data_IF_531268027614
#
_entry.id   IF_531268027614
#
_cell.length_a   1.000
_cell.length_b   1.000
_cell.length_c   1.000
_cell.angle_alpha   90.00
_cell.angle_beta   90.00
_cell.angle_gamma   90.00
#
_symmetry.space_group_name_H-M   'P 1'
#
loop_
_entity.id
_entity.type
_entity.pdbx_description
1 polymer ?
#
# COMPACT_ATOMS: atom_id res chain seq x y z
N UNK A 1 21.47 -45.21 36.62
CA UNK A 1 21.13 -45.56 35.91
C UNK A 1 20.21 -44.63 34.51
N UNK A 2 19.73 -43.42 35.50
CA UNK A 2 18.40 -42.92 34.78
C UNK A 2 19.72 -41.48 33.87
N UNK A 3 20.90 -41.14 35.09
CA UNK A 3 21.75 -40.13 34.18
C UNK A 3 22.30 -39.97 33.07
N UNK A 4 22.95 -41.78 32.53
CA UNK A 4 23.26 -42.27 31.55
C UNK A 4 22.38 -42.08 30.48
N UNK A 5 21.08 -42.49 30.66
CA UNK A 5 19.88 -42.46 29.64
C UNK A 5 19.42 -41.17 29.44
N UNK A 6 19.87 -39.86 30.66
CA UNK A 6 19.23 -38.44 30.09
C UNK A 6 20.84 -38.01 29.36
N UNK A 7 21.88 -38.16 29.77
CA UNK A 7 23.26 -37.69 28.41
C UNK A 7 23.12 -38.20 27.50
N UNK A 8 22.57 -39.35 27.05
CA UNK A 8 21.95 -40.34 25.60
C UNK A 8 21.12 -39.12 24.93
N UNK A 9 20.26 -39.23 25.83
CA UNK A 9 19.29 -38.65 25.13
C UNK A 9 19.35 -36.70 24.50
N UNK A 10 20.02 -36.21 25.79
CA UNK A 10 20.90 -34.93 25.27
C UNK A 10 21.97 -35.05 24.08
N UNK A 11 22.78 -35.71 24.05
CA UNK A 11 23.55 -36.00 22.59
C UNK A 11 23.17 -36.08 21.69
N UNK A 12 21.46 -36.91 21.61
CA UNK A 12 21.20 -37.29 20.37
C UNK A 12 20.00 -36.12 20.29
N UNK A 13 19.62 -35.76 20.92
CA UNK A 13 18.93 -33.76 21.39
C UNK A 13 19.59 -33.16 20.29
N UNK A 14 21.05 -33.02 21.07
CA UNK A 14 22.21 -31.78 20.50
C UNK A 14 22.56 -32.40 18.94
N UNK A 15 22.93 -33.86 18.15
CA UNK A 15 22.68 -33.99 17.19
C UNK A 15 21.84 -33.97 16.07
N UNK A 16 20.35 -34.62 16.60
CA UNK A 16 19.20 -34.06 15.94
C UNK A 16 19.41 -32.38 15.28
N UNK A 17 19.70 -31.66 16.41
CA UNK A 17 19.76 -30.37 16.20
C UNK A 17 20.50 -30.06 15.39
N UNK A 18 21.91 -30.19 15.52
CA UNK A 18 23.12 -29.92 14.49
C UNK A 18 22.84 -30.42 12.99
N UNK A 19 22.80 -31.77 13.24
CA UNK A 19 21.77 -32.42 11.82
C UNK A 19 21.04 -32.10 11.36
N UNK A 20 19.64 -30.85 11.86
CA UNK A 20 18.87 -30.13 11.34
C UNK A 20 19.82 -29.17 10.84
N UNK A 21 20.48 -28.70 11.54
CA UNK A 21 20.89 -27.00 11.04
C UNK A 21 21.62 -27.74 9.48
N UNK A 22 22.41 -28.63 9.85
CA UNK A 22 23.33 -28.82 8.55
C UNK A 22 22.19 -29.18 7.39
N UNK A 23 20.91 -29.32 7.24
CA UNK A 23 19.71 -29.10 6.52
C UNK A 23 18.69 -27.89 6.59
N UNK A 24 19.43 -26.83 7.04
CA UNK A 24 18.69 -25.33 7.23
C UNK A 24 17.87 -24.81 5.78
N UNK A 25 16.96 -25.63 5.13
CA UNK A 25 16.21 -25.18 3.86
C UNK A 25 15.93 -24.13 4.84
N UNK A 26 16.45 -22.48 4.15
CA UNK A 26 16.02 -21.20 4.29
C UNK A 26 14.55 -21.16 4.07
N UNK A 27 14.14 -20.55 4.75
CA UNK A 27 12.73 -19.74 4.10
C UNK A 27 13.03 -19.69 2.73
N UNK A 28 11.89 -19.72 1.53
CA UNK A 28 11.45 -19.16 0.66
C UNK A 28 11.18 -18.08 0.55
N UNK A 29 10.84 -17.27 1.66
CA UNK A 29 10.45 -15.74 1.78
C UNK A 29 11.96 -15.15 2.52
N UNK A 30 12.49 -15.54 3.01
CA UNK A 30 14.18 -15.43 3.25
C UNK A 30 14.67 -14.31 2.16
N UNK A 31 15.90 -13.51 2.35
CA UNK A 31 16.40 -12.50 1.77
C UNK A 31 18.22 -13.16 1.49
N UNK A 32 17.85 -13.81 0.55
CA UNK A 32 19.30 -14.45 -0.05
C UNK A 32 20.34 -13.57 0.89
N UNK A 33 21.50 -14.24 1.15
CA UNK A 33 23.04 -13.57 1.82
C UNK A 33 23.50 -12.62 0.62
N UNK A 34 23.88 -12.92 -0.60
CA UNK A 34 23.99 -12.22 -1.74
C UNK A 34 23.36 -10.92 -1.96
N UNK A 35 22.02 -11.14 -1.54
CA UNK A 35 21.22 -9.60 -1.64
C UNK A 35 21.03 -9.00 -0.44
N UNK A 36 21.40 -9.23 0.35
CA UNK A 36 21.44 -8.85 1.71
C UNK A 36 22.87 -7.96 1.68
N UNK A 37 23.84 -8.05 1.23
CA UNK A 37 25.49 -8.04 0.78
C UNK A 37 24.88 -6.43 -0.08
N UNK A 38 24.10 -7.08 -1.57
CA UNK A 38 23.90 -5.36 -2.58
C UNK A 38 23.04 -4.57 -1.46
N UNK A 39 22.06 -4.83 -0.54
CA UNK A 39 21.61 -4.04 -0.02
C UNK A 39 22.23 -3.14 0.89
N UNK A 40 23.25 -4.19 1.61
CA UNK A 40 24.11 -3.53 2.65
C UNK A 40 24.83 -2.02 1.61
N UNK A 41 25.69 -2.64 0.87
CA UNK A 41 26.48 -1.20 -0.25
C UNK A 41 25.79 -0.55 -0.79
N UNK A 42 24.30 -0.32 -1.06
CA UNK A 42 23.12 0.11 -1.20
C UNK A 42 23.02 1.36 -0.45
N UNK A 43 22.84 0.34 1.08
CA UNK A 43 22.28 1.68 2.05
C UNK A 43 24.04 2.41 2.96
N UNK A 44 24.50 1.84 2.62
CA UNK A 44 25.93 3.04 2.70
C UNK A 44 26.25 4.60 1.93
N UNK A 45 25.13 4.76 1.02
CA UNK A 45 24.89 5.68 -0.25
C UNK A 45 23.78 6.72 0.30
N UNK A 46 22.92 5.66 0.62
CA UNK A 46 21.67 6.30 1.30
C UNK A 46 21.99 7.16 2.43
N UNK A 47 20.67 8.41 2.81
CA UNK A 47 19.42 7.53 2.05
C UNK A 47 18.58 8.28 1.24
N UNK A 48 17.66 7.32 0.81
CA UNK A 48 16.79 7.15 -0.83
C UNK A 48 15.07 7.78 -0.26
N UNK A 49 14.54 8.75 -0.68
CA UNK A 49 13.28 8.92 -1.58
C UNK A 49 13.03 7.74 -2.08
N UNK A 50 12.16 6.99 -1.42
CA UNK A 50 11.23 5.86 -2.22
C UNK A 50 10.36 6.54 -3.02
N UNK A 51 10.12 5.87 -4.02
CA UNK A 51 8.60 5.79 -4.72
C UNK A 51 8.15 4.42 -5.33
N UNK A 52 6.83 4.84 -5.10
CA UNK A 52 5.83 3.54 -5.32
C UNK A 52 5.17 3.88 -6.36
N UNK A 53 5.15 2.75 -7.14
CA UNK A 53 4.01 3.39 -8.13
C UNK A 53 3.11 1.96 -8.73
N UNK A 54 1.78 2.32 -8.81
CA UNK A 54 1.25 1.09 -9.21
C UNK A 54 1.05 0.24 -10.39
N UNK A 55 1.92 0.57 -12.02
CA UNK A 55 1.87 0.13 -13.01
C UNK A 55 2.80 0.74 -13.53
N UNK A 56 3.54 -0.15 -14.73
CA UNK A 56 4.29 0.61 -16.05
C UNK A 56 3.63 1.82 -16.79
N UNK A 57 2.46 2.18 -16.52
CA UNK A 57 2.32 3.10 -17.41
C UNK A 57 2.51 4.68 -16.40
N UNK A 58 2.61 4.00 -15.58
CA UNK A 58 2.44 5.39 -14.22
C UNK A 58 4.07 5.67 -14.37
N UNK A 59 4.93 4.14 -14.25
CA UNK A 59 6.45 4.46 -13.93
C UNK A 59 7.21 4.77 -15.24
N UNK A 60 7.11 4.83 -16.30
CA UNK A 60 7.78 4.45 -17.42
C UNK A 60 7.80 6.00 -17.82
N UNK A 61 6.88 7.06 -17.58
CA UNK A 61 7.32 8.20 -17.87
C UNK A 61 8.90 8.99 -17.04
N UNK A 62 8.78 8.12 -16.17
CA UNK A 62 9.88 8.74 -14.75
C UNK A 62 11.10 7.87 -15.14
N UNK A 63 11.06 6.61 -16.02
CA UNK A 63 12.08 5.80 -16.53
C UNK A 63 12.80 6.42 -17.89
N UNK A 64 12.21 7.59 -18.17
CA UNK A 64 13.27 7.93 -19.23
C UNK A 64 14.35 8.43 -19.22
N UNK A 65 15.34 8.13 -19.85
CA UNK A 65 16.93 8.37 -20.28
C UNK A 65 17.28 9.80 -19.61
N UNK A 66 16.70 10.92 -19.89
CA UNK A 66 16.83 12.25 -19.13
C UNK A 66 16.39 12.89 -18.24
N UNK A 67 15.50 11.89 -17.56
CA UNK A 67 14.73 11.93 -16.01
C UNK A 67 15.72 11.00 -14.81
N UNK A 68 15.52 9.92 -15.26
CA UNK A 68 15.86 8.58 -14.35
C UNK A 68 17.38 8.66 -14.33
N UNK A 69 18.56 8.60 -13.96
CA UNK A 69 19.82 8.33 -13.86
C UNK A 69 19.86 6.98 -13.08
N UNK A 70 20.26 5.27 -13.37
CA UNK A 70 20.62 4.51 -13.03
C UNK A 70 22.07 4.16 -12.03
N UNK A 71 21.85 3.81 -10.88
CA UNK A 71 23.38 3.84 -10.42
C UNK A 71 23.95 2.90 -11.29
N UNK A 72 25.35 2.86 -11.43
CA UNK A 72 26.42 2.57 -12.26
C UNK A 72 26.68 1.01 -11.83
N UNK A 73 26.36 0.69 -10.35
CA UNK A 73 27.24 -0.08 -9.78
C UNK A 73 25.87 -1.26 -9.48
N UNK A 74 25.06 -1.11 -9.20
CA UNK A 74 23.41 -1.25 -8.72
C UNK A 74 22.18 -0.88 -9.21
N UNK A 75 22.29 -1.30 -10.54
CA UNK A 75 20.77 -0.29 -11.36
C UNK A 75 19.98 -0.92 -10.49
N UNK A 76 19.64 -2.09 -10.12
CA UNK A 76 18.41 -2.87 -10.29
C UNK A 76 18.35 -3.70 -8.54
N UNK A 77 17.56 -4.18 -7.96
CA UNK A 77 17.89 -5.49 -7.13
C UNK A 77 16.09 -5.97 -7.22
N UNK A 78 16.37 -7.40 -7.71
CA UNK A 78 15.25 -8.48 -7.46
C UNK A 78 15.00 -8.79 -6.05
N UNK A 79 13.85 -8.40 -5.38
CA UNK A 79 13.87 -9.22 -4.18
C UNK A 79 12.24 -9.59 -4.23
N UNK A 80 11.46 -10.65 -3.63
CA UNK A 80 10.49 -11.07 -3.80
C UNK A 80 9.53 -10.91 -4.77
N UNK A 81 9.81 -10.93 -5.90
CA UNK A 81 9.17 -10.68 -7.18
C UNK A 81 8.84 -8.84 -7.36
N UNK A 82 9.88 -8.17 -6.53
CA UNK A 82 9.71 -6.75 -7.00
C UNK A 82 10.83 -6.41 -7.78
N UNK A 83 11.36 -5.58 -8.24
CA UNK A 83 12.47 -4.79 -9.11
C UNK A 83 12.08 -3.46 -8.36
N UNK A 84 13.65 -3.15 -7.53
CA UNK A 84 13.69 -1.87 -6.77
C UNK A 84 15.12 -1.53 -7.99
N UNK A 85 14.51 0.03 -8.27
CA UNK A 85 15.53 0.59 -9.45
C UNK A 85 16.13 1.35 -8.61
N UNK A 86 17.59 1.59 -8.65
CA UNK A 86 18.24 2.41 -7.77
C UNK A 86 18.57 3.24 -8.41
N UNK A 87 18.70 4.51 -8.24
CA UNK A 87 19.42 5.88 -9.48
C UNK A 87 18.83 7.23 -8.59
N UNK A 88 18.94 7.90 -9.49
CA UNK A 88 18.85 9.52 -9.43
C UNK A 88 17.58 9.90 -10.15
N UNK A 89 16.70 11.23 -9.58
CA UNK A 89 15.99 11.64 -10.35
C UNK A 89 16.54 13.22 -9.92
N UNK A 90 16.96 14.08 -10.78
CA UNK A 90 17.82 15.41 -11.27
C UNK A 90 19.16 14.78 -9.74
N UNK A 91 18.98 15.76 -8.59
CA UNK A 91 20.23 15.77 -7.76
C UNK A 91 19.53 14.96 -6.45
N UNK A 92 18.09 13.93 -6.66
CA UNK A 92 18.02 13.03 -5.43
C UNK A 92 18.23 11.69 -6.08
N UNK A 93 18.98 10.96 -4.94
CA UNK A 93 18.59 9.35 -5.13
C UNK A 93 17.28 8.94 -4.81
N UNK A 94 17.15 8.11 -5.65
CA UNK A 94 15.80 7.28 -5.26
C UNK A 94 15.82 6.04 -5.67
N UNK A 95 14.88 5.32 -4.72
CA UNK A 95 14.47 3.86 -5.46
C UNK A 95 12.96 3.95 -5.69
N UNK A 96 13.17 3.59 -7.11
CA UNK A 96 11.45 3.30 -7.68
C UNK A 96 11.32 1.73 -7.69
N UNK A 97 10.30 1.55 -6.94
CA UNK A 97 9.94 0.53 -7.04
C UNK A 97 8.16 0.19 -7.83
N UNK A 98 7.95 -0.90 -8.37
CA UNK A 98 6.66 -0.90 -8.96
C UNK A 98 5.36 -2.07 -7.30
N UNK A 99 4.25 -1.19 -7.39
CA UNK A 99 3.49 -2.08 -6.61
C UNK A 99 2.98 -3.42 -6.88
N UNK A 100 2.19 -3.14 -8.23
CA UNK A 100 1.06 -3.71 -8.75
C UNK A 100 -0.10 -3.24 -8.02
N UNK A 101 -1.17 -3.77 -8.10
CA UNK A 101 -2.89 -3.13 -7.53
C UNK A 101 -2.90 -3.86 -6.58
N UNK A 102 -3.75 -2.90 -5.48
CA UNK A 102 -4.65 -3.89 -4.51
C UNK A 102 -3.22 -3.31 -3.34
N UNK A 103 -4.53 -2.64 -2.45
CA UNK A 103 -3.41 -2.11 -0.88
C UNK A 103 -2.47 -3.26 -0.75
N UNK A 104 -2.79 -4.63 -0.57
CA UNK A 104 -1.82 -5.71 0.12
C UNK A 104 -0.84 -5.42 -0.85
N UNK A 105 -0.36 -5.59 -2.34
CA UNK A 105 0.47 -5.37 -2.92
C UNK A 105 1.54 -3.64 -2.38
N UNK A 106 0.61 -2.81 -2.65
CA UNK A 106 1.15 -2.04 -2.18
C UNK A 106 1.71 -1.80 -0.53
N UNK A 107 1.08 -2.18 0.38
CA UNK A 107 1.39 -2.58 2.11
C UNK A 107 2.96 -3.39 1.73
N UNK A 108 2.83 -4.41 1.09
CA UNK A 108 3.70 -5.11 1.41
C UNK A 108 5.42 -4.64 0.60
N UNK A 109 5.14 -4.12 -0.64
CA UNK A 109 5.73 -3.13 -0.89
C UNK A 109 7.02 -2.08 -0.35
N UNK A 110 6.28 -1.52 0.18
CA UNK A 110 6.43 -0.56 0.70
C UNK A 110 7.08 -0.82 1.90
N UNK A 111 6.36 -1.86 2.59
CA UNK A 111 7.14 -2.77 4.24
C UNK A 111 8.27 -2.93 3.28
N UNK A 112 8.57 -3.90 2.43
CA UNK A 112 9.85 -4.30 1.50
C UNK A 112 11.17 -3.50 1.12
N UNK A 113 10.52 -1.93 1.13
CA UNK A 113 11.14 -0.84 0.90
C UNK A 113 11.47 -0.28 1.97
N UNK A 114 10.95 -0.12 3.12
CA UNK A 114 11.61 0.55 4.00
C UNK A 114 12.44 -0.36 5.06
N UNK A 115 11.83 -1.68 5.06
CA UNK A 115 12.86 -2.53 6.26
C UNK A 115 14.22 -3.29 4.89
N UNK A 116 14.34 -2.81 3.74
CA UNK A 116 15.18 -3.39 3.26
C UNK A 116 16.00 -2.28 2.65
N UNK A 117 15.90 -0.54 2.73
CA UNK A 117 16.74 0.16 2.25
C UNK A 117 17.18 1.21 3.36
N UNK A 118 17.87 2.00 3.37
CA UNK A 118 17.98 3.41 4.32
C UNK A 118 17.00 4.34 3.41
N UNK A 119 15.71 4.47 3.85
CA UNK A 119 14.66 5.42 3.15
C UNK A 119 14.55 6.62 3.83
N UNK A 120 14.24 7.92 3.57
CA UNK A 120 13.84 8.88 4.25
C UNK A 120 12.31 9.27 4.64
N UNK A 121 11.94 8.77 3.03
CA UNK A 121 10.40 9.02 2.92
C UNK A 121 10.39 8.36 1.90
N UNK A 122 8.26 8.31 1.40
CA UNK A 122 8.22 7.51 0.43
C UNK A 122 6.82 8.11 -0.33
N UNK A 123 7.45 8.33 -1.76
CA UNK A 123 6.19 9.04 -2.35
C UNK A 123 5.68 8.07 -2.86
N UNK A 124 4.11 8.28 -3.01
CA UNK A 124 3.26 7.07 -4.54
C UNK A 124 2.60 8.44 -5.51
N UNK A 125 2.83 7.85 -6.12
CA UNK A 125 1.66 8.54 -7.32
C UNK A 125 1.03 7.79 -8.17
N UNK A 126 -0.09 8.23 -8.97
CA UNK A 126 -0.64 7.36 -9.97
C UNK A 126 -1.87 7.84 -10.44
N UNK A 127 -2.78 7.39 -11.55
CA UNK A 127 -4.04 7.99 -11.65
C UNK A 127 -5.03 7.92 -10.79
N UNK A 128 -6.13 8.31 -10.65
CA UNK A 128 -7.34 8.31 -9.59
C UNK A 128 -8.67 8.32 -10.53
N UNK A 129 -9.85 8.07 -10.37
CA UNK A 129 -11.05 8.87 -10.28
C UNK A 129 -11.05 9.43 -9.59
N UNK A 130 -12.25 10.24 -9.28
CA UNK A 130 -12.42 10.93 -8.52
C UNK A 130 -13.97 11.24 -8.16
N UNK A 131 -14.46 11.92 -6.98
CA UNK A 131 -16.10 12.05 -6.98
C UNK A 131 -16.43 13.17 -6.35
N UNK A 132 -14.90 14.39 -6.44
CA UNK A 132 -15.77 15.07 -6.56
C UNK A 132 -15.98 16.41 -7.98
N UNK A 133 -17.45 16.35 -7.89
CA UNK A 133 -17.99 16.87 -9.36
C UNK A 133 -17.28 18.37 -9.63
N UNK A 134 -16.31 19.23 -8.61
CA UNK A 134 -15.57 20.15 -9.00
C UNK A 134 -14.02 20.19 -10.02
N UNK A 135 -13.78 18.23 -9.48
CA UNK A 135 -12.67 17.74 -10.75
C UNK A 135 -12.58 17.74 -11.43
N UNK A 136 -12.19 18.21 -12.22
CA UNK A 136 -11.93 17.48 -14.05
C UNK A 136 -10.73 16.45 -13.96
N UNK A 137 -10.83 15.82 -15.22
CA UNK A 137 -9.68 14.98 -16.21
C UNK A 137 -9.05 15.71 -16.15
N UNK A 138 -7.46 15.09 -15.22
CA UNK A 138 -6.06 15.84 -15.96
C UNK A 138 -5.80 16.33 -14.78
N UNK A 139 -6.98 17.32 -13.53
CA UNK A 139 -6.06 17.71 -12.48
C UNK A 139 -5.68 16.89 -11.41
N UNK A 140 -4.66 17.28 -10.99
CA UNK A 140 -3.53 16.86 -9.48
C UNK A 140 -3.84 17.24 -8.28
N UNK A 141 -4.32 16.09 -7.89
CA UNK A 141 -5.21 16.15 -6.24
C UNK A 141 -3.60 15.45 -5.75
N UNK A 142 -3.43 16.58 -4.36
CA UNK A 142 -2.68 15.53 -3.16
C UNK A 142 -3.75 15.74 -1.95
N UNK A 143 -4.16 14.38 -1.17
CA UNK A 143 -4.58 13.84 -0.77
C UNK A 143 -4.51 13.96 0.56
N UNK A 144 -4.69 14.55 1.98
CA UNK A 144 -4.51 15.35 3.44
C UNK A 144 -4.94 14.03 4.07
N UNK A 145 -5.79 13.25 3.71
CA UNK A 145 -5.97 11.60 4.22
C UNK A 145 -6.49 11.14 3.53
N UNK A 146 -6.31 9.53 3.58
CA UNK A 146 -6.40 8.34 3.17
C UNK A 146 -7.77 7.84 4.45
N UNK A 147 -8.28 7.16 2.83
CA UNK A 147 -9.40 6.13 4.11
C UNK A 147 -10.01 4.78 3.42
N UNK A 148 -10.26 3.64 3.74
CA UNK A 148 -10.04 2.54 3.38
C UNK A 148 -12.02 2.12 3.54
N UNK A 149 -12.43 2.01 2.79
CA UNK A 149 -13.98 1.87 2.66
C UNK A 149 -14.18 0.58 2.25
N UNK A 150 -13.30 -0.38 2.64
CA UNK A 150 -13.34 -2.46 1.98
C UNK A 150 -14.29 -3.00 2.92
N UNK A 151 -14.85 -1.98 4.56
CA UNK A 151 -15.55 -3.66 5.03
C UNK A 151 -16.95 -3.15 5.59
N UNK A 152 -17.72 -4.10 5.15
CA UNK A 152 -19.13 -3.59 5.02
C UNK A 152 -19.64 -5.01 5.56
N UNK A 153 -20.70 -4.98 7.06
CA UNK A 153 -21.49 -5.10 7.01
C UNK A 153 -22.84 -5.44 7.14
N UNK A 154 -23.37 -6.51 6.62
CA UNK A 154 -24.96 -6.87 5.95
C UNK A 154 -25.91 -7.16 7.16
N UNK A 155 -26.91 -6.41 7.48
CA UNK A 155 -27.98 -6.69 8.61
C UNK A 155 -28.50 -7.70 8.51
N UNK A 156 -28.58 -8.25 9.73
CA UNK A 156 -29.38 -9.65 9.69
C UNK A 156 -30.65 -9.68 9.32
N UNK A 157 -31.55 -10.54 8.52
CA UNK A 157 -32.91 -10.59 7.95
C UNK A 157 -33.96 -10.65 9.24
N UNK A 158 -34.38 -9.89 9.25
CA UNK A 158 -35.51 -9.60 10.12
C UNK A 158 -35.12 -8.49 11.59
N UNK A 159 -33.94 -7.95 10.88
CA UNK A 159 -33.61 -6.93 11.70
C UNK A 159 -33.40 -5.74 11.02
N UNK A 160 -33.86 -4.54 12.00
CA UNK A 160 -34.36 -3.23 11.18
C UNK A 160 -32.32 -2.45 11.58
N UNK A 161 -32.47 -1.19 11.21
CA UNK A 161 -31.79 -0.53 11.42
C UNK A 161 -31.37 -0.04 13.08
N UNK A 162 -32.28 -0.25 13.30
CA UNK A 162 -31.79 0.15 15.05
C UNK A 162 -31.83 -0.93 15.81
N UNK A 163 -31.95 -2.07 14.84
CA UNK A 163 -31.19 -3.42 16.01
C UNK A 163 -29.60 -3.64 15.78
N UNK A 164 -29.25 -4.30 16.80
CA UNK A 164 -27.60 -4.27 16.91
C UNK A 164 -27.19 -4.96 15.44
N UNK A 165 -25.90 -4.52 15.30
CA UNK A 165 -25.14 -5.17 14.53
C UNK A 165 -24.02 -6.39 15.42
N UNK A 166 -23.52 -7.12 14.20
CA UNK A 166 -22.62 -8.42 14.65
C UNK A 166 -21.42 -7.53 15.36
N UNK A 167 -21.23 -8.06 16.43
CA UNK A 167 -19.49 -7.42 17.14
C UNK A 167 -19.72 -5.52 17.40
N UNK A 168 -21.11 -4.95 16.96
CA UNK A 168 -21.12 -3.72 17.63
C UNK A 168 -21.42 -3.33 19.32
N UNK A 169 -21.82 -4.42 20.28
CA UNK A 169 -20.67 -3.96 21.32
C UNK A 169 -19.49 -4.00 21.60
N UNK A 170 -18.71 -4.81 20.63
CA UNK A 170 -16.77 -4.22 20.85
C UNK A 170 -16.47 -3.14 20.18
N UNK A 171 -17.32 -2.22 19.81
CA UNK A 171 -17.01 -0.61 19.13
C UNK A 171 -16.20 -1.59 17.56
N UNK A 172 -16.79 -2.67 17.25
CA UNK A 172 -16.52 -2.65 15.99
C UNK A 172 -17.01 -1.48 14.42
N UNK A 173 -17.86 -0.69 15.17
CA UNK A 173 -18.84 -0.14 13.96
C UNK A 173 -19.15 1.39 14.46
N UNK A 174 -19.06 1.83 13.21
CA UNK A 174 -19.89 3.31 13.11
C UNK A 174 -21.42 2.97 12.93
N UNK A 175 -22.51 3.89 13.47
CA UNK A 175 -23.27 4.63 13.23
C UNK A 175 -23.45 5.87 12.70
N UNK A 176 -22.63 6.57 12.38
CA UNK A 176 -22.46 8.09 11.98
C UNK A 176 -22.18 7.84 10.73
N UNK A 177 -21.31 7.15 10.40
CA UNK A 177 -21.39 7.46 8.36
C UNK A 177 -21.54 5.44 7.88
N UNK A 178 -21.62 5.97 6.62
CA UNK A 178 -21.82 4.48 5.49
C UNK A 178 -23.26 3.95 6.37
N UNK A 179 -24.15 4.18 6.22
CA UNK A 179 -25.58 3.58 5.80
C UNK A 179 -25.97 3.22 5.15
N UNK A 180 -26.54 2.54 4.57
CA UNK A 180 -26.68 1.95 3.21
C UNK A 180 -28.33 1.64 3.41
N UNK A 181 -29.25 2.10 3.20
CA UNK A 181 -30.20 1.14 2.93
C UNK A 181 -30.41 0.98 1.55
N UNK A 182 -30.62 -0.26 0.71
CA UNK A 182 -31.19 -1.10 -0.29
C UNK A 182 -32.53 -0.76 -1.00
N UNK A 183 -33.19 -0.83 -0.22
CA UNK A 183 -34.49 0.04 -0.13
C UNK A 183 -35.11 0.91 -1.23
N UNK A 184 -34.12 1.80 -0.70
CA UNK A 184 -33.97 3.49 -1.30
C UNK A 184 -33.54 3.44 -2.81
N UNK A 185 -32.84 2.37 -3.35
CA UNK A 185 -32.40 2.46 -4.47
C UNK A 185 -33.12 1.15 -5.54
N UNK A 186 -34.75 0.67 -4.77
CA UNK A 186 -35.59 0.10 -6.02
C UNK A 186 -36.09 0.64 -6.84
N UNK A 187 -36.34 -0.06 -8.03
CA UNK A 187 -37.18 0.12 -8.93
C UNK A 187 -38.07 -1.23 -9.35
N UNK A 188 -39.76 -0.32 -9.76
CA UNK A 188 -39.89 0.96 -9.37
C UNK A 188 -39.85 1.18 -7.39
N UNK A 189 -39.67 2.20 -7.50
CA UNK A 189 -39.60 2.74 -5.62
C UNK A 189 -40.89 3.19 -4.88
N UNK A 190 -41.07 1.96 -4.35
CA UNK A 190 -42.12 2.03 -3.14
C UNK A 190 -42.42 0.93 -2.24
N UNK A 191 -41.46 -0.25 -2.48
CA UNK A 191 -41.79 -1.24 -1.10
C UNK A 191 -40.27 -1.39 -0.72
N UNK A 192 -40.39 -1.64 0.63
CA UNK A 192 -38.80 -2.25 1.15
C UNK A 192 -38.47 -3.75 0.58
N UNK A 193 -37.23 -4.08 -0.02
CA UNK A 193 -36.80 -5.23 -0.12
C UNK A 193 -36.25 -6.45 0.94
N UNK A 194 -35.80 -7.48 0.32
CA UNK A 194 -34.94 -8.75 1.22
C UNK A 194 -33.83 -8.45 1.26
N UNK A 195 -33.04 -7.25 0.52
CA UNK A 195 -31.62 -7.07 0.32
C UNK A 195 -30.93 -5.97 2.10
N UNK A 196 -32.19 -5.69 2.54
CA UNK A 196 -32.18 -4.72 3.67
C UNK A 196 -31.12 -3.59 3.77
N UNK A 197 -30.27 -3.73 5.10
CA UNK A 197 -29.40 -2.51 5.11
C UNK A 197 -27.42 -3.28 5.20
N UNK A 198 -26.65 -2.06 4.78
CA UNK A 198 -25.52 -2.50 4.81
C UNK A 198 -24.77 -1.36 5.74
N UNK A 199 -23.99 -1.48 6.73
CA UNK A 199 -23.19 -0.74 7.01
C UNK A 199 -21.69 -1.11 6.85
N UNK A 200 -20.90 0.59 7.47
CA UNK A 200 -19.42 0.42 7.12
C UNK A 200 -18.91 0.08 8.11
N UNK A 201 -18.04 -0.78 8.57
CA UNK A 201 -16.94 -1.48 9.44
C UNK A 201 -15.81 -0.44 9.39
N UNK A 202 -15.25 0.39 10.41
CA UNK A 202 -14.21 1.02 10.21
C UNK A 202 -12.70 -0.12 10.28
N UNK A 203 -11.96 0.13 9.64
CA UNK A 203 -10.08 -0.49 9.99
C UNK A 203 -9.82 -0.36 11.18
N UNK A 204 -9.51 -1.93 11.36
CA UNK A 204 -8.27 -1.55 12.96
C UNK A 204 -7.32 -1.38 12.49
N UNK A 205 -6.88 -0.54 13.18
CA UNK A 205 -5.35 -0.02 13.05
C UNK A 205 -4.24 -0.26 15.05
N UNK A 206 -3.20 -0.54 14.74
CA UNK A 206 -2.19 -0.56 16.25
C UNK A 206 -0.98 1.10 15.79
N UNK A 207 -2.13 2.16 16.51
CA UNK A 207 -0.62 3.11 16.89
C UNK A 207 0.70 2.76 17.26
N UNK A 208 1.23 3.93 16.58
CA UNK A 208 3.16 3.34 17.07
C UNK A 208 2.87 4.12 18.67
N UNK A 209 2.12 5.31 19.26
CA UNK A 209 1.99 5.68 20.63
C UNK A 209 1.27 5.29 21.31
N UNK A 210 0.46 4.02 20.66
CA UNK A 210 -0.62 3.42 21.66
C UNK A 210 0.40 2.20 22.34
N UNK A 211 -0.94 1.60 23.34
CA UNK A 211 -0.31 0.18 24.20
C UNK A 211 -0.42 -1.10 23.17
N UNK A 212 0.64 -1.57 23.17
CA UNK A 212 0.76 -2.89 21.93
C UNK A 212 -0.29 -3.67 22.11
N UNK A 213 -0.80 -4.04 20.96
CA UNK A 213 -1.92 -5.16 21.02
C UNK A 213 -3.11 -4.17 21.50
N UNK A 214 -2.77 -3.40 21.47
CA UNK A 214 -4.19 -2.72 21.73
C UNK A 214 -4.86 -1.85 20.43
N UNK A 215 -5.72 -2.54 19.85
CA UNK A 215 -6.05 -2.20 18.29
C UNK A 215 -7.13 -0.38 18.57
N UNK A 216 -6.89 0.01 17.84
CA UNK A 216 -8.14 1.38 17.69
C UNK A 216 -8.98 1.02 15.99
N UNK A 217 -10.01 1.91 15.86
CA UNK A 217 -10.36 2.31 14.58
C UNK A 217 -10.57 3.56 13.82
N UNK A 218 -9.96 3.50 12.49
CA UNK A 218 -9.72 4.79 11.70
C UNK A 218 -10.36 4.60 10.61
N UNK A 219 -11.51 5.39 10.17
CA UNK A 219 -11.53 6.06 8.90
C UNK A 219 -10.72 6.87 8.36
N UNK A 220 -10.31 7.81 8.75
CA UNK A 220 -9.61 9.07 8.66
C UNK A 220 -8.13 8.79 8.55
N UNK A 221 -7.19 8.26 7.82
CA UNK A 221 -5.31 8.21 8.10
C UNK A 221 -4.96 9.56 7.28
N UNK A 222 -4.55 10.15 8.48
CA UNK A 222 -3.52 11.35 8.18
C UNK A 222 -2.26 11.66 7.27
N UNK A 223 -2.23 12.19 6.60
CA UNK A 223 -0.46 12.29 5.26
C UNK A 223 0.15 13.06 6.44
N UNK A 224 1.61 12.44 5.97
CA UNK A 224 2.34 13.69 7.05
C UNK A 224 2.48 14.92 6.98
N UNK A 225 2.42 15.73 7.79
CA UNK A 225 1.98 17.25 7.66
C UNK A 225 3.49 17.74 6.64
N UNK A 226 4.44 17.37 7.18
CA UNK A 226 5.78 17.89 6.65
C UNK A 226 5.86 17.47 5.05
N UNK A 227 5.35 16.16 4.45
CA UNK A 227 5.05 16.07 3.27
C UNK A 227 4.19 16.57 2.19
N UNK A 228 2.53 17.10 3.08
CA UNK A 228 1.61 17.53 2.87
C UNK A 228 2.17 19.03 2.48
N UNK A 229 2.66 19.57 3.51
CA UNK A 229 3.14 20.94 2.77
C UNK A 229 4.06 21.63 2.03
N UNK A 230 5.43 20.58 1.75
CA UNK A 230 5.69 20.30 0.43
C UNK A 230 5.33 20.21 -0.84
N UNK A 231 4.20 19.11 -0.73
CA UNK A 231 3.46 19.04 -1.95
C UNK A 231 2.59 20.06 -2.50
N UNK A 232 2.18 21.07 -1.32
CA UNK A 232 1.23 22.36 -1.59
C UNK A 232 2.31 23.24 -2.70
N UNK A 233 3.73 23.25 -1.96
CA UNK A 233 4.78 24.39 -2.95
C UNK A 233 4.43 23.24 -4.61
N UNK A 234 4.20 22.37 -4.76
CA UNK A 234 3.72 22.27 -6.04
C UNK A 234 3.19 22.96 -7.20
N UNK A 235 3.98 23.63 -8.17
CA UNK A 235 3.53 24.26 -9.08
C UNK A 235 3.07 23.51 -10.46
N UNK A 236 2.07 23.16 -10.76
CA UNK A 236 2.01 22.69 -11.90
C UNK A 236 1.83 23.51 -13.22
N UNK A 237 2.98 23.86 -13.94
CA UNK A 237 3.44 23.68 -15.26
C UNK A 237 2.01 23.88 -16.43
N UNK A 238 0.83 24.83 -16.61
CA UNK A 238 -0.11 24.50 -17.65
C UNK A 238 0.34 24.22 -18.66
N UNK A 239 0.63 22.89 -19.33
CA UNK A 239 0.60 22.65 -20.72
C UNK A 239 -0.87 22.64 -21.23
N UNK A 240 -0.74 23.49 -22.65
CA UNK A 240 -1.98 23.55 -23.63
C UNK A 240 -2.04 21.93 -24.23
N UNK A 241 -3.33 21.77 -23.87
CA UNK A 241 -3.67 20.34 -24.46
C UNK A 241 -4.21 20.98 -26.03
N UNK A 242 -3.22 19.82 -26.89
CA UNK A 242 -3.56 20.21 -28.53
C UNK A 242 -4.52 18.98 -28.71
N UNK A 243 -5.45 18.97 -28.67
CA UNK A 243 -6.59 18.09 -29.02
C UNK A 243 -6.69 17.64 -30.64
N UNK A 244 -6.69 16.67 -31.05
CA UNK A 244 -6.31 16.55 -32.55
C UNK A 244 -7.67 15.80 -32.97
N UNK A 245 -8.55 16.39 -33.72
CA UNK A 245 -9.82 16.23 -34.12
C UNK A 245 -10.03 15.15 -34.96
N UNK A 246 -10.01 13.44 -34.26
CA UNK A 246 -9.83 12.47 -35.47
C UNK A 246 -11.33 12.23 -35.93
N UNK A 247 -11.85 11.98 -37.28
CA UNK A 247 -12.17 12.21 -38.19
C UNK A 247 -13.98 11.22 -37.64
N UNK A 248 -13.44 10.43 -36.66
CA UNK A 248 -14.90 9.54 -36.01
C UNK A 248 -15.81 9.94 -34.41
N UNK A 249 -15.23 11.64 -34.59
CA UNK A 249 -16.08 12.12 -33.18
C UNK A 249 -15.51 11.69 -31.56
N UNK A 250 -14.40 11.07 -31.82
CA UNK A 250 -13.96 10.32 -30.28
C UNK A 250 -12.66 11.63 -30.63
N UNK A 251 -12.61 12.25 -29.60
CA UNK A 251 -11.78 13.74 -28.93
C UNK A 251 -10.74 12.55 -28.06
N UNK A 252 -9.58 12.93 -29.11
CA UNK A 252 -8.66 12.18 -27.48
C UNK A 252 -7.18 13.63 -27.70
N UNK A 253 -7.28 13.79 -26.46
CA UNK A 253 -6.78 14.79 -25.97
C UNK A 253 -5.31 14.25 -25.00
N UNK A 254 -4.00 14.23 -25.72
CA UNK A 254 -2.96 13.98 -24.89
C UNK A 254 -2.58 15.09 -24.39
N UNK A 255 -1.86 14.93 -23.52
CA UNK A 255 -1.00 15.94 -22.73
C UNK A 255 0.00 15.90 -23.33
N UNK A 256 0.73 17.04 -24.01
CA UNK A 256 2.22 17.11 -24.30
C UNK A 256 3.34 17.78 -23.31
#
# INVERSE_FOLDING_TARGET
MEIAIALRLLGLLLFVLLCSDATFRRSKAEVGSGDLRKIHEVNKIGPYLGIVVPNMFEMNPLLQPDRFMSDPTTPTLDIMGRRFRIGKVGDHKVIIVMTGLSMLNAGVTTELLLTLFNVEGILHYGIAGNANPELQIGDVAIPEYWAHSGLWNWQRYGFGPNDPLALEPNGDYTREIGYLSFANYNTPSSSDNVLNNVWYQPEEVFPLDGSPEVRQHLFKVPVDSHYLDVAKTVEVRSYSLSCDMSSNGKDFCLSL
#
